data_IF_866753351975
#
_entry.id   IF_866753351975
#
_cell.length_a   1.000
_cell.length_b   1.000
_cell.length_c   1.000
_cell.angle_alpha   90.00
_cell.angle_beta   90.00
_cell.angle_gamma   90.00
#
_symmetry.space_group_name_H-M   'P 1'
#
loop_
_entity.id
_entity.type
_entity.pdbx_description
1 polymer ?
#
# COMPACT_ATOMS: atom_id res chain seq x y z
N UNK A 1 -0.19 -22.45 -5.05
CA UNK A 1 0.28 -21.94 -4.15
C UNK A 1 1.33 -22.20 -3.97
N UNK A 2 2.69 -22.48 -3.59
CA UNK A 2 3.98 -22.43 -2.97
C UNK A 2 4.07 -23.78 -1.65
N UNK A 3 4.23 -24.62 -1.52
CA UNK A 3 4.14 -25.58 -0.65
C UNK A 3 4.97 -24.94 0.54
N UNK A 4 5.87 -23.81 0.51
CA UNK A 4 6.42 -22.64 1.71
C UNK A 4 5.16 -21.92 1.76
N UNK A 5 4.83 -21.23 0.99
CA UNK A 5 3.84 -20.56 1.15
C UNK A 5 2.59 -20.89 1.92
N UNK A 6 2.21 -22.18 1.91
CA UNK A 6 0.79 -23.27 2.75
C UNK A 6 1.55 -23.70 3.90
N UNK A 7 2.95 -23.61 4.20
CA UNK A 7 3.56 -23.86 5.50
C UNK A 7 3.33 -22.43 6.13
N UNK A 8 4.14 -21.82 5.82
CA UNK A 8 3.93 -20.27 6.49
C UNK A 8 2.53 -20.01 7.02
N UNK A 9 1.61 -19.72 5.93
CA UNK A 9 0.02 -19.69 6.39
C UNK A 9 -0.60 -21.07 7.53
N UNK A 10 -0.02 -21.90 7.04
CA UNK A 10 -0.74 -22.68 8.41
C UNK A 10 -0.12 -22.40 10.16
N UNK A 11 1.03 -22.01 9.75
CA UNK A 11 1.75 -21.29 10.95
C UNK A 11 1.17 -20.05 11.56
N UNK A 12 1.17 -18.96 10.71
CA UNK A 12 0.34 -17.97 11.08
C UNK A 12 -1.48 -17.77 11.34
N UNK A 13 -1.99 -18.63 10.69
CA UNK A 13 -3.17 -19.18 11.31
C UNK A 13 -3.28 -19.97 12.32
N UNK A 14 -2.81 -21.30 12.34
CA UNK A 14 -2.71 -21.88 13.64
C UNK A 14 -2.64 -21.54 15.12
N UNK A 15 -1.62 -20.46 15.15
CA UNK A 15 -1.16 -19.86 15.93
C UNK A 15 -2.28 -18.64 16.43
N UNK A 16 -2.73 -17.82 15.15
CA UNK A 16 -3.91 -16.66 15.48
C UNK A 16 -4.61 -17.21 15.77
N UNK A 17 -4.98 -18.44 15.73
CA UNK A 17 -6.41 -18.92 16.36
C UNK A 17 -6.62 -19.55 17.71
N UNK A 18 -4.99 -19.88 18.18
CA UNK A 18 -4.83 -20.15 19.77
C UNK A 18 -4.52 -18.90 20.41
N UNK A 19 -4.03 -17.58 20.00
CA UNK A 19 -4.30 -16.57 20.77
C UNK A 19 -5.48 -15.74 20.89
N UNK A 20 -6.02 -16.15 19.35
CA UNK A 20 -7.54 -15.27 19.58
C UNK A 20 -8.11 -15.65 20.33
N UNK A 21 -8.55 -17.06 20.92
CA UNK A 21 -9.53 -17.27 21.87
C UNK A 21 -8.60 -16.79 23.01
N UNK A 22 -7.32 -17.07 23.35
CA UNK A 22 -6.58 -16.93 24.56
C UNK A 22 -7.09 -15.78 25.37
N UNK A 23 -6.56 -14.50 24.32
CA UNK A 23 -6.84 -13.24 24.72
C UNK A 23 -7.70 -12.41 24.45
N UNK A 24 -9.25 -13.57 24.30
CA UNK A 24 -10.41 -12.89 23.70
C UNK A 24 -10.57 -11.82 23.20
N UNK A 25 -9.65 -11.70 21.90
CA UNK A 25 -9.62 -10.58 20.42
C UNK A 25 -9.84 -11.08 19.46
N UNK A 26 -9.81 -10.12 18.15
CA UNK A 26 -10.12 -10.30 16.80
C UNK A 26 -9.40 -11.50 16.14
N UNK A 27 -9.24 -11.83 15.23
CA UNK A 27 -8.28 -12.65 14.77
C UNK A 27 -7.02 -11.92 14.12
N UNK A 28 -7.30 -10.75 13.78
CA UNK A 28 -6.48 -9.19 13.39
C UNK A 28 -5.84 -9.22 14.25
N UNK A 29 -5.77 -8.40 15.48
CA UNK A 29 -5.11 -8.55 16.52
C UNK A 29 -4.51 -9.93 17.13
N UNK A 30 -4.80 -10.94 17.31
CA UNK A 30 -3.85 -11.91 17.38
C UNK A 30 -3.12 -12.59 16.28
N UNK A 31 -3.53 -12.11 15.00
CA UNK A 31 -2.23 -12.52 13.82
C UNK A 31 -0.86 -11.34 14.36
N UNK A 32 -1.83 -10.08 14.86
CA UNK A 32 -0.52 -9.08 15.20
C UNK A 32 0.62 -10.07 16.06
N UNK A 33 -0.01 -10.24 17.60
CA UNK A 33 0.68 -10.87 18.64
C UNK A 33 1.21 -12.14 17.79
N UNK A 34 0.92 -12.93 16.71
CA UNK A 34 1.61 -14.37 16.66
C UNK A 34 3.13 -13.38 15.31
N UNK A 35 2.99 -12.67 14.65
CA UNK A 35 3.89 -12.03 13.69
C UNK A 35 4.95 -11.60 14.60
N UNK A 36 4.89 -10.79 16.14
CA UNK A 36 5.64 -10.28 17.00
C UNK A 36 6.37 -11.47 17.60
N UNK A 37 5.72 -12.83 18.21
CA UNK A 37 6.05 -13.66 18.33
C UNK A 37 6.92 -13.93 17.94
N UNK A 38 6.42 -14.56 16.44
CA UNK A 38 7.78 -14.73 15.35
C UNK A 38 8.59 -14.51 15.17
N UNK A 39 8.55 -13.08 15.17
CA UNK A 39 9.92 -12.17 14.60
C UNK A 39 10.63 -12.06 15.98
N UNK A 40 9.87 -11.50 17.41
CA UNK A 40 11.18 -11.94 18.23
C UNK A 40 11.41 -12.86 18.79
N UNK A 41 11.06 -14.15 18.28
CA UNK A 41 11.64 -15.49 18.44
C UNK A 41 10.92 -16.54 19.81
N UNK A 42 10.37 -15.47 20.56
CA UNK A 42 9.51 -15.43 22.22
C UNK A 42 8.12 -15.71 22.35
N UNK A 43 7.34 -16.23 22.88
CA UNK A 43 5.53 -16.08 23.30
C UNK A 43 6.03 -14.52 24.29
N UNK A 44 5.57 -13.54 23.93
CA UNK A 44 5.52 -12.16 24.31
C UNK A 44 4.94 -12.09 25.72
N UNK A 45 2.98 -12.80 25.22
CA UNK A 45 1.96 -12.78 25.99
C UNK A 45 1.98 -13.36 27.66
N UNK A 46 2.02 -12.35 28.40
CA UNK A 46 1.89 -12.56 29.98
C UNK A 46 0.75 -13.52 30.23
N UNK A 47 0.87 -14.19 31.55
CA UNK A 47 -0.52 -15.54 31.81
C UNK A 47 -1.02 -16.19 30.88
N UNK A 48 -0.35 -17.08 30.13
CA UNK A 48 -0.73 -17.94 28.54
C UNK A 48 -0.87 -19.24 29.74
N UNK A 49 -1.84 -20.35 29.53
CA UNK A 49 -1.61 -21.43 29.85
C UNK A 49 -0.61 -22.24 29.63
N UNK A 50 0.26 -23.63 30.35
CA UNK A 50 0.70 -24.08 29.90
C UNK A 50 0.92 -24.78 28.83
N UNK A 51 -0.34 -25.31 28.97
CA UNK A 51 -0.64 -26.01 27.28
C UNK A 51 -1.18 -24.71 25.90
N UNK A 52 -1.52 -23.50 26.35
CA UNK A 52 -1.63 -22.82 25.49
C UNK A 52 -0.05 -22.70 25.25
N UNK A 53 1.12 -22.25 25.64
CA UNK A 53 2.63 -22.45 25.38
C UNK A 53 3.07 -23.10 24.84
N UNK A 54 2.91 -24.59 24.83
CA UNK A 54 3.33 -25.52 24.43
C UNK A 54 3.30 -25.41 22.95
N UNK A 55 1.63 -25.46 22.87
CA UNK A 55 1.19 -25.57 21.61
C UNK A 55 1.96 -24.33 20.71
N UNK A 56 1.88 -23.16 21.22
CA UNK A 56 2.55 -22.18 20.20
C UNK A 56 4.08 -22.43 20.03
N UNK A 57 4.50 -23.03 20.76
CA UNK A 57 5.86 -23.64 20.48
C UNK A 57 6.24 -24.40 19.78
N UNK A 58 5.12 -25.49 19.27
CA UNK A 58 4.98 -26.42 18.60
C UNK A 58 4.67 -25.48 16.94
N UNK A 59 4.10 -24.65 17.15
CA UNK A 59 3.65 -24.10 15.78
C UNK A 59 5.09 -23.39 15.47
N UNK A 60 5.35 -22.65 16.10
CA UNK A 60 6.53 -21.69 16.12
C UNK A 60 7.83 -22.58 15.98
N UNK A 61 8.18 -23.73 16.38
CA UNK A 61 9.31 -24.14 16.23
C UNK A 61 9.51 -24.64 14.36
N UNK A 62 8.53 -24.78 13.56
CA UNK A 62 8.54 -24.68 12.55
C UNK A 62 8.89 -23.66 11.65
N UNK A 63 8.69 -22.82 11.90
CA UNK A 63 9.38 -21.95 11.26
C UNK A 63 10.73 -21.26 11.57
N UNK A 64 11.17 -21.19 10.06
CA UNK A 64 12.95 -21.00 9.75
C UNK A 64 12.44 -19.58 8.80
N UNK A 65 13.13 -18.32 9.24
CA UNK A 65 13.26 -17.16 9.09
C UNK A 65 14.57 -17.31 7.76
N UNK A 66 16.04 -18.49 7.97
CA UNK A 66 16.49 -18.26 6.80
C UNK A 66 16.19 -18.88 5.47
N UNK A 67 15.05 -20.22 5.89
CA UNK A 67 14.28 -20.98 4.94
C UNK A 67 13.41 -19.63 3.95
N UNK A 68 12.79 -19.05 4.54
CA UNK A 68 11.53 -18.19 3.30
C UNK A 68 12.14 -16.91 2.74
N UNK A 69 11.71 -16.54 1.60
CA UNK A 69 11.74 -15.23 0.68
C UNK A 69 10.93 -14.51 1.54
N UNK A 70 11.07 -13.35 1.40
CA UNK A 70 9.97 -12.38 1.90
C UNK A 70 8.88 -12.24 1.00
N UNK A 71 8.80 -12.29 -0.13
CA UNK A 71 7.26 -12.45 -0.75
C UNK A 71 7.16 -14.10 -0.42
N UNK A 72 7.24 -15.40 -0.45
CA UNK A 72 6.80 -16.06 0.68
C UNK A 72 5.95 -15.80 1.81
N UNK A 73 6.62 -15.10 2.32
CA UNK A 73 6.51 -14.41 3.93
C UNK A 73 5.40 -13.73 4.02
N UNK A 74 5.94 -12.65 3.10
CA UNK A 74 4.40 -11.31 2.45
C UNK A 74 2.74 -12.16 2.46
N UNK A 75 3.03 -13.24 1.31
CA UNK A 75 2.00 -13.48 0.66
C UNK A 75 1.32 -14.82 1.37
N UNK A 76 2.23 -15.79 2.58
CA UNK A 76 1.17 -16.18 3.57
C UNK A 76 0.93 -14.99 4.94
N UNK A 77 1.23 -14.30 4.80
CA UNK A 77 0.96 -13.31 5.68
C UNK A 77 -0.65 -12.56 5.47
N UNK A 78 -0.71 -12.34 4.00
CA UNK A 78 -1.60 -11.72 3.19
C UNK A 78 -2.78 -12.91 3.22
N UNK A 79 -2.49 -13.76 3.35
CA UNK A 79 -3.91 -14.85 3.21
C UNK A 79 -4.46 -14.88 4.64
N UNK A 80 -3.57 -14.57 5.78
CA UNK A 80 -4.07 -14.89 7.25
C UNK A 80 -4.75 -13.43 6.99
N UNK A 81 -4.18 -12.30 6.77
CA UNK A 81 -5.03 -11.21 6.53
C UNK A 81 -6.48 -11.03 6.06
N UNK A 82 -6.36 -11.40 4.75
CA UNK A 82 -7.51 -11.85 4.25
C UNK A 82 -8.16 -12.86 4.67
N UNK A 83 -7.72 -13.89 5.35
CA UNK A 83 -9.00 -14.70 6.51
C UNK A 83 -9.72 -13.56 7.52
N UNK A 84 -9.09 -12.87 8.38
CA UNK A 84 -9.24 -11.85 9.37
C UNK A 84 -10.27 -11.35 8.88
N UNK A 85 -10.20 -10.72 7.57
CA UNK A 85 -11.06 -9.27 6.77
C UNK A 85 -12.03 -10.21 6.65
N UNK A 86 -12.45 -11.22 6.39
CA UNK A 86 -13.65 -12.03 5.94
C UNK A 86 -14.65 -11.95 6.87
N UNK A 87 -14.42 -12.01 8.03
CA UNK A 87 -15.40 -11.41 9.35
C UNK A 87 -16.14 -9.68 9.59
N UNK A 88 -15.86 -8.94 8.45
CA UNK A 88 -16.43 -7.74 8.07
C UNK A 88 -15.50 -6.69 8.36
N UNK A 89 -15.13 -5.69 7.23
CA UNK A 89 -14.21 -4.48 7.10
C UNK A 89 -14.55 -3.62 6.07
N UNK A 90 -14.74 -2.30 6.65
CA UNK A 90 -14.48 -0.69 5.73
C UNK A 90 -13.96 -1.03 4.76
N UNK A 91 -14.54 -0.94 3.69
CA UNK A 91 -13.75 -0.66 2.19
C UNK A 91 -12.78 0.08 2.10
N UNK A 92 -13.17 1.22 3.28
CA UNK A 92 -11.29 2.06 3.25
C UNK A 92 -10.18 1.12 3.95
N UNK A 93 -10.48 0.36 4.84
CA UNK A 93 -9.46 -0.61 5.97
C UNK A 93 -9.54 -1.81 4.97
N UNK A 94 -9.78 -2.20 3.15
CA UNK A 94 -9.49 -3.66 2.64
C UNK A 94 -8.43 -3.22 2.24
N UNK A 95 -7.27 -4.46 2.56
CA UNK A 95 -6.11 -4.31 1.96
C UNK A 95 -5.75 -4.38 0.44
N UNK A 96 -5.31 -3.40 -0.08
CA UNK A 96 -5.28 -3.70 -1.77
C UNK A 96 -4.76 -4.84 -2.14
N UNK A 97 -5.66 -5.84 -3.43
CA UNK A 97 -5.12 -6.67 -3.87
C UNK A 97 -3.72 -7.08 -4.77
N UNK A 98 -3.17 -8.29 -4.59
CA UNK A 98 -2.15 -8.40 -5.39
C UNK A 98 -1.76 -8.59 -6.54
N UNK A 99 -2.61 -8.61 -7.10
CA UNK A 99 -2.37 -8.67 -8.46
C UNK A 99 -2.27 -6.76 -8.75
N UNK A 100 -3.43 -6.09 -7.94
CA UNK A 100 -3.22 -4.31 -8.25
C UNK A 100 -1.28 -4.30 -8.02
N UNK A 101 -1.34 -4.38 -6.69
CA UNK A 101 -0.02 -4.28 -6.00
C UNK A 101 1.24 -4.47 -7.03
N UNK A 102 0.91 -6.03 -7.63
CA UNK A 102 2.16 -6.56 -8.73
C UNK A 102 1.76 -5.36 -9.63
N UNK A 103 1.27 -4.59 -10.04
CA UNK A 103 0.80 -4.06 -11.33
C UNK A 103 1.51 -2.63 -11.22
N UNK A 104 0.96 -2.24 -10.08
CA UNK A 104 1.67 -0.67 -9.17
C UNK A 104 2.87 -1.08 -9.87
N UNK A 105 3.68 -1.82 -8.34
CA UNK A 105 5.21 -2.33 -8.53
C UNK A 105 5.63 -3.02 -10.13
N UNK A 106 5.27 -2.90 -10.93
CA UNK A 106 5.79 -2.91 -12.32
C UNK A 106 6.00 -1.25 -12.77
N UNK A 107 4.86 -0.58 -12.94
CA UNK A 107 4.88 1.17 -13.09
C UNK A 107 5.73 1.98 -11.94
N UNK A 108 5.69 1.32 -11.32
CA UNK A 108 6.41 2.28 -10.03
C UNK A 108 8.18 1.96 -10.60
N UNK A 109 8.60 0.98 -10.49
CA UNK A 109 10.26 0.26 -11.40
C UNK A 109 10.48 0.78 -12.28
N UNK A 110 9.51 0.68 -13.17
CA UNK A 110 9.55 1.34 -14.51
C UNK A 110 9.69 3.13 -14.60
N UNK A 111 8.62 3.48 -13.82
CA UNK A 111 9.27 4.79 -13.63
C UNK A 111 10.93 5.15 -12.54
N UNK A 112 10.86 4.45 -11.75
CA UNK A 112 11.88 5.01 -10.91
C UNK A 112 13.36 4.50 -11.58
N UNK A 113 13.21 3.72 -13.01
CA UNK A 113 14.38 3.12 -13.72
C UNK A 113 15.79 3.86 -13.68
N UNK A 114 16.60 3.44 -12.93
CA UNK A 114 18.31 4.01 -13.07
C UNK A 114 18.63 4.93 -11.21
N UNK A 115 17.78 4.55 -10.85
CA UNK A 115 17.87 5.20 -9.57
C UNK A 115 18.60 3.94 -8.79
N UNK A 116 19.83 4.42 -7.60
CA UNK A 116 19.85 3.14 -7.10
C UNK A 116 19.58 2.98 -5.56
N UNK A 117 19.09 4.50 -5.63
CA UNK A 117 18.33 4.21 -3.74
C UNK A 117 17.34 5.22 -4.18
N UNK A 118 16.10 4.45 -3.48
CA UNK A 118 14.39 5.23 -3.32
C UNK A 118 14.12 5.32 -2.13
N UNK A 119 13.61 6.79 -1.65
CA UNK A 119 12.57 6.57 -0.48
C UNK A 119 11.37 6.22 -0.71
N UNK A 120 10.55 6.00 -0.46
CA UNK A 120 9.28 5.86 -0.63
C UNK A 120 8.27 6.51 0.81
N UNK A 121 7.26 6.86 0.52
CA UNK A 121 6.25 7.53 1.66
C UNK A 121 4.80 6.87 1.38
N UNK A 122 4.57 6.03 2.24
CA UNK A 122 3.06 6.39 1.99
C UNK A 122 2.20 6.66 3.17
N UNK A 123 1.50 7.34 2.91
CA UNK A 123 0.74 8.23 4.26
C UNK A 123 -0.60 7.70 4.57
N UNK A 124 -0.94 6.16 3.95
CA UNK A 124 -2.11 5.92 4.02
C UNK A 124 -1.46 4.19 3.94
N UNK A 125 -1.04 3.97 4.64
CA UNK A 125 -0.12 2.45 4.49
C UNK A 125 -1.53 0.76 4.86
N UNK A 126 -1.95 1.38 5.23
CA UNK A 126 -2.97 -0.01 5.80
C UNK A 126 -2.59 -1.01 6.50
N UNK A 127 -2.41 -2.10 5.85
CA UNK A 127 -1.47 -3.28 6.38
C UNK A 127 -0.38 -3.33 5.85
N UNK A 128 0.28 -2.17 5.03
CA UNK A 128 1.54 -2.25 4.29
C UNK A 128 2.42 -3.32 2.99
N UNK A 129 0.72 -4.13 2.87
CA UNK A 129 0.77 -5.38 1.88
C UNK A 129 1.59 -4.37 0.76
N UNK A 130 1.16 -3.31 -0.29
CA UNK A 130 1.37 -2.74 -1.14
C UNK A 130 2.85 -2.24 -0.90
N UNK A 131 3.34 -1.43 -0.33
CA UNK A 131 4.42 -0.81 -0.22
C UNK A 131 5.20 -2.08 -0.30
N UNK A 132 5.37 -3.18 0.69
CA UNK A 132 5.94 -4.22 1.07
C UNK A 132 6.06 -5.24 -0.61
N UNK A 133 5.01 -5.42 -1.28
CA UNK A 133 4.53 -6.07 -2.66
C UNK A 133 5.86 -4.88 -3.75
N UNK A 134 5.94 -3.61 -3.88
CA UNK A 134 6.82 -2.85 -4.06
C UNK A 134 8.53 -2.82 -3.85
N UNK A 135 8.99 -3.24 -2.50
CA UNK A 135 10.09 -3.89 -2.08
C UNK A 135 10.40 -5.09 -2.52
N UNK A 136 9.87 -5.93 -2.22
CA UNK A 136 10.19 -7.13 -2.64
C UNK A 136 10.22 -7.68 -4.37
N UNK A 137 9.84 -6.65 -5.26
CA UNK A 137 9.78 -6.56 -6.35
C UNK A 137 11.06 -6.17 -6.79
N UNK A 138 12.25 -5.28 -5.22
CA UNK A 138 13.44 -4.43 -5.98
C UNK A 138 14.08 -5.43 -6.67
N UNK A 139 15.03 -4.74 -7.70
CA UNK A 139 16.83 -5.84 -7.98
C UNK A 139 17.87 -5.54 -6.72
N UNK A 140 18.80 -6.44 -6.93
CA UNK A 140 19.23 -6.86 -6.06
C UNK A 140 20.47 -5.11 -5.90
N UNK A 141 20.48 -4.60 -6.62
CA UNK A 141 21.17 -3.05 -6.78
C UNK A 141 20.90 -1.87 -6.33
N UNK A 142 19.45 -2.08 -6.06
CA UNK A 142 18.47 -1.00 -5.72
C UNK A 142 18.32 -1.50 -4.47
N UNK A 143 18.32 0.30 -3.33
CA UNK A 143 18.30 -0.04 -2.15
C UNK A 143 16.79 0.91 -1.79
N UNK A 144 15.73 0.68 -1.37
CA UNK A 144 14.70 1.09 -0.54
C UNK A 144 14.49 0.97 0.66
N UNK A 145 13.59 2.42 1.07
CA UNK A 145 13.68 2.33 2.55
C UNK A 145 12.71 3.34 2.04
N UNK A 146 10.86 2.96 3.07
CA UNK A 146 10.18 3.36 3.42
C UNK A 146 9.53 4.33 4.88
N UNK A 147 8.33 4.74 4.35
CA UNK A 147 7.83 5.33 5.34
C UNK A 147 6.38 5.09 4.98
N UNK A 148 5.37 4.73 6.77
CA UNK A 148 4.28 4.07 6.29
C UNK A 148 3.71 4.65 7.21
N UNK A 149 2.51 5.76 7.22
CA UNK A 149 1.41 6.15 8.37
C UNK A 149 0.37 6.14 7.88
N UNK A 150 -0.50 5.51 9.45
CA UNK A 150 -1.58 4.90 9.37
C UNK A 150 -2.56 5.40 10.55
N UNK A 151 -3.63 5.59 10.27
CA UNK A 151 -4.67 5.96 12.18
C UNK A 151 -5.16 4.46 12.57
N UNK A 152 -5.34 3.87 12.17
CA UNK A 152 -5.65 2.65 12.43
C UNK A 152 -4.88 2.10 13.55
N UNK A 153 -4.96 1.34 14.64
CA UNK A 153 -4.00 1.21 15.36
C UNK A 153 -3.68 -0.69 15.05
N UNK A 154 -4.36 -1.10 14.57
CA UNK A 154 -4.94 -2.99 13.98
C UNK A 154 -3.87 -2.58 12.90
N UNK A 155 -4.55 -1.73 11.60
CA UNK A 155 -3.52 -1.86 10.27
C UNK A 155 -1.84 -1.17 10.13
N UNK A 156 -1.69 -0.25 11.15
CA UNK A 156 -0.03 -0.02 11.07
C UNK A 156 0.40 -1.24 12.10
N UNK A 157 0.31 -2.28 13.01
CA UNK A 157 0.78 -2.61 13.79
C UNK A 157 1.19 -3.97 12.86
N UNK A 158 -0.16 -4.39 11.91
CA UNK A 158 -0.02 -5.54 11.05
C UNK A 158 1.18 -5.04 10.23
N UNK A 159 1.16 -4.17 9.71
CA UNK A 159 2.12 -3.46 8.16
C UNK A 159 3.68 -3.74 9.18
N UNK A 160 3.74 -3.05 10.63
CA UNK A 160 5.00 -3.41 11.64
C UNK A 160 5.68 -4.78 10.79
N UNK A 161 4.65 -5.56 11.59
CA UNK A 161 4.70 -6.92 11.61
C UNK A 161 5.25 -7.98 10.60
N UNK A 162 5.08 -7.27 9.37
CA UNK A 162 4.82 -7.57 7.55
C UNK A 162 5.83 -7.10 7.45
N UNK A 163 6.25 -6.16 7.18
CA UNK A 163 7.92 -5.79 7.30
C UNK A 163 9.29 -6.15 7.81
N UNK A 164 8.80 -6.45 9.30
CA UNK A 164 9.66 -6.67 10.11
C UNK A 164 10.53 -8.61 9.79
N UNK A 165 8.83 -9.38 9.61
CA UNK A 165 9.11 -10.66 9.00
C UNK A 165 9.82 -10.56 7.66
N UNK A 166 9.72 -9.52 6.65
CA UNK A 166 10.53 -9.29 5.79
C UNK A 166 11.92 -8.85 5.64
N UNK A 167 12.42 -8.32 7.25
CA UNK A 167 13.53 -7.16 7.19
C UNK A 167 13.61 -6.14 6.34
N UNK A 168 12.24 -5.70 6.13
CA UNK A 168 12.01 -4.20 5.01
C UNK A 168 12.21 -3.13 5.83
N UNK A 169 13.08 -2.04 5.80
CA UNK A 169 13.88 -1.08 6.02
C UNK A 169 12.37 -0.08 5.77
N UNK A 170 11.61 0.04 6.89
CA UNK A 170 10.17 0.78 6.93
C UNK A 170 9.68 1.20 8.13
N UNK A 171 9.89 2.71 8.51
CA UNK A 171 9.55 3.39 9.57
C UNK A 171 8.31 3.62 9.83
N UNK A 172 7.54 3.11 10.55
CA UNK A 172 5.71 3.49 10.96
C UNK A 172 5.40 4.41 11.71
N UNK A 173 4.16 5.10 11.59
CA UNK A 173 3.91 6.48 12.38
C UNK A 173 2.52 5.90 12.44
N UNK A 174 1.91 5.75 13.47
CA UNK A 174 0.72 5.64 13.80
C UNK A 174 -0.30 7.25 14.33
N UNK A 175 -0.48 7.59 13.64
CA UNK A 175 -1.18 9.23 13.33
C UNK A 175 -2.29 9.37 12.32
N UNK A 176 -2.28 10.35 11.97
CA UNK A 176 -3.14 11.19 10.84
C UNK A 176 -2.49 11.52 9.91
N UNK A 177 -2.57 10.61 8.68
CA UNK A 177 -1.42 10.79 7.74
C UNK A 177 -1.61 12.16 7.37
N UNK A 178 -2.94 13.01 7.51
CA UNK A 178 -3.49 14.17 7.05
C UNK A 178 -2.63 15.59 8.41
N UNK A 179 -2.33 14.71 8.83
CA UNK A 179 -1.69 15.61 10.14
C UNK A 179 -0.26 16.40 9.50
N UNK A 180 0.44 17.02 10.28
CA UNK A 180 1.99 17.66 10.03
C UNK A 180 2.19 16.53 10.30
N UNK A 181 3.16 15.86 9.57
CA UNK A 181 4.34 14.97 9.19
C UNK A 181 5.70 14.90 8.91
N UNK A 182 6.61 15.02 10.31
CA UNK A 182 8.16 15.10 10.84
C UNK A 182 8.82 14.27 9.44
N UNK A 183 8.65 14.02 8.66
CA UNK A 183 9.12 12.68 7.17
C UNK A 183 10.05 13.70 5.93
N UNK A 184 10.96 13.73 6.06
CA UNK A 184 11.90 14.27 5.17
C UNK A 184 10.98 13.88 3.58
N UNK A 185 11.27 15.46 2.28
CA UNK A 185 10.93 14.82 1.46
C UNK A 185 10.96 13.53 0.83
N UNK A 186 10.72 12.90 -0.16
CA UNK A 186 11.00 11.43 -0.70
C UNK A 186 11.10 11.43 -1.80
N UNK A 187 11.59 10.68 -2.62
CA UNK A 187 11.23 10.43 -3.98
C UNK A 187 10.34 9.90 -4.94
N UNK A 188 9.80 9.14 -3.98
CA UNK A 188 8.30 8.48 -4.31
C UNK A 188 7.32 8.34 -3.26
N UNK A 189 5.95 8.77 -3.84
CA UNK A 189 4.89 8.42 -3.25
C UNK A 189 3.95 7.40 -3.43
N UNK A 190 3.97 6.22 -2.89
CA UNK A 190 2.78 5.32 -3.21
C UNK A 190 1.35 4.80 -2.47
N UNK A 191 0.34 5.06 -2.56
CA UNK A 191 -0.67 4.60 -1.59
C UNK A 191 -2.23 4.38 -2.37
N UNK A 192 -2.93 3.75 -1.63
CA UNK A 192 -4.48 3.48 -1.67
C UNK A 192 -5.19 4.15 -1.22
N UNK A 193 -5.64 5.28 -1.62
CA UNK A 193 -6.03 6.41 -1.35
C UNK A 193 -7.44 6.00 -0.55
N UNK A 194 -7.72 6.38 1.05
CA UNK A 194 -9.21 6.05 1.18
C UNK A 194 -10.08 7.13 0.83
N UNK A 195 -11.38 6.87 0.21
CA UNK A 195 -12.20 7.75 -0.07
C UNK A 195 -13.37 8.13 0.94
N UNK A 196 -13.99 9.17 0.95
CA UNK A 196 -14.68 9.56 1.56
C UNK A 196 -14.33 10.74 2.36
N UNK A 197 -15.13 11.61 3.35
CA UNK A 197 -14.86 12.97 3.74
C UNK A 197 -13.85 13.15 5.17
N UNK A 198 -12.97 13.75 5.18
CA UNK A 198 -12.03 13.84 6.24
C UNK A 198 -12.98 14.81 7.70
N UNK A 199 -12.63 14.39 8.56
CA UNK A 199 -13.67 14.89 9.57
C UNK A 199 -12.95 15.91 10.52
N UNK A 200 -11.83 16.65 10.12
CA UNK A 200 -11.40 17.36 11.02
C UNK A 200 -11.02 18.46 10.17
N UNK A 201 -11.87 19.53 10.72
CA UNK A 201 -12.30 20.89 9.64
C UNK A 201 -10.75 21.46 10.06
N UNK A 202 -10.51 21.71 11.09
CA UNK A 202 -9.05 22.52 11.57
C UNK A 202 -7.52 21.90 10.53
N UNK A 203 -7.37 20.47 10.95
CA UNK A 203 -6.75 20.22 9.62
C UNK A 203 -6.64 20.45 8.33
N UNK A 204 -8.16 20.48 7.75
CA UNK A 204 -8.19 20.61 6.69
C UNK A 204 -7.83 22.17 6.01
N UNK A 205 -7.78 22.81 6.98
CA UNK A 205 -8.04 24.54 6.71
C UNK A 205 -6.73 24.62 6.44
N UNK A 206 -5.46 23.83 6.26
CA UNK A 206 -4.28 24.32 6.35
C UNK A 206 -4.34 23.71 4.80
N UNK A 207 -4.68 23.36 3.64
CA UNK A 207 -4.95 22.40 2.45
C UNK A 207 -5.44 23.60 1.82
N UNK A 208 -5.01 23.94 0.33
CA UNK A 208 -5.31 24.08 -0.74
C UNK A 208 -6.29 23.75 -1.16
N UNK A 209 -6.69 22.22 -0.76
CA UNK A 209 -7.50 21.61 -1.46
C UNK A 209 -9.02 21.36 -0.35
N UNK A 210 -8.88 22.04 0.71
CA UNK A 210 -9.97 22.34 1.38
C UNK A 210 -11.34 22.46 0.57
N UNK A 211 -12.28 21.84 1.12
CA UNK A 211 -13.70 22.23 0.08
C UNK A 211 -14.29 23.62 0.36
N UNK A 212 -15.16 24.33 0.00
CA UNK A 212 -15.31 25.46 -0.38
C UNK A 212 -16.70 25.13 0.75
N UNK A 213 -17.36 24.47 0.09
CA UNK A 213 -18.64 24.09 1.29
C UNK A 213 -18.71 22.59 1.53
N UNK A 214 -18.94 22.16 2.82
CA UNK A 214 -19.43 21.13 3.16
C UNK A 214 -17.95 20.65 3.60
N UNK A 215 -17.81 18.68 3.66
CA UNK A 215 -16.19 18.42 4.15
C UNK A 215 -15.36 17.95 3.06
N UNK A 216 -14.26 18.43 3.27
CA UNK A 216 -13.44 18.40 2.54
C UNK A 216 -13.12 16.52 2.33
N UNK A 217 -13.08 16.38 1.31
CA UNK A 217 -12.33 15.15 0.33
C UNK A 217 -11.01 14.28 0.87
N UNK A 218 -11.03 13.47 1.71
CA UNK A 218 -9.72 12.58 2.52
C UNK A 218 -8.95 12.28 1.00
N UNK A 219 -9.52 11.56 0.22
CA UNK A 219 -8.34 11.47 -1.15
C UNK A 219 -8.11 12.25 -1.81
N UNK A 220 -8.48 13.56 -2.13
CA UNK A 220 -8.37 14.94 -2.35
C UNK A 220 -6.80 15.83 -1.42
N UNK A 221 -6.63 15.77 -0.10
CA UNK A 221 -6.55 15.78 0.89
C UNK A 221 -5.13 15.08 0.83
N UNK A 222 -5.17 13.89 0.79
CA UNK A 222 -4.25 13.41 0.62
C UNK A 222 -3.34 13.10 -0.39
N UNK A 223 -3.61 13.72 -1.81
CA UNK A 223 -2.37 13.87 -2.60
C UNK A 223 -2.52 15.29 -2.60
N UNK A 224 -2.30 16.56 -2.39
CA UNK A 224 -1.88 17.59 -1.93
C UNK A 224 -0.64 17.27 -0.56
N UNK A 225 -1.01 16.76 0.40
CA UNK A 225 -0.34 15.79 1.40
C UNK A 225 0.84 15.18 0.94
N UNK A 226 1.29 14.23 -0.14
CA UNK A 226 1.75 13.60 -0.56
C UNK A 226 2.65 14.28 -1.41
N UNK A 227 1.99 15.32 -2.08
CA UNK A 227 2.97 16.89 -3.46
C UNK A 227 4.00 17.39 -2.20
N UNK A 228 3.18 18.24 -1.45
CA UNK A 228 3.81 18.51 -0.11
C UNK A 228 5.30 17.62 -0.11
N UNK A 229 5.35 16.22 0.42
CA UNK A 229 6.30 15.45 0.62
C UNK A 229 6.88 14.86 -0.40
N UNK A 230 6.45 14.93 -1.33
CA UNK A 230 7.29 14.57 -2.74
C UNK A 230 8.93 15.89 -3.29
N UNK A 231 9.56 15.16 -3.25
CA UNK A 231 10.80 15.97 -3.52
C UNK A 231 10.50 16.26 -5.32
N UNK A 232 11.42 17.50 -5.19
CA UNK A 232 10.96 18.26 -6.93
C UNK A 232 11.42 17.18 -7.65
N UNK A 233 10.73 17.22 -8.52
CA UNK A 233 10.73 15.86 -10.22
C UNK A 233 10.63 14.31 -9.50
N UNK A 234 10.31 14.20 -8.31
CA UNK A 234 9.77 12.71 -7.94
C UNK A 234 8.51 12.57 -7.98
N UNK A 235 8.36 11.06 -8.18
CA UNK A 235 6.93 10.59 -8.64
C UNK A 235 5.91 10.09 -7.27
N UNK A 236 4.16 10.51 -7.76
CA UNK A 236 3.44 9.85 -7.19
C UNK A 236 2.61 8.67 -7.68
N UNK A 237 2.52 7.71 -7.15
CA UNK A 237 1.58 6.63 -7.72
C UNK A 237 0.11 6.13 -6.56
N UNK A 238 -0.85 6.83 -7.41
CA UNK A 238 -1.99 6.54 -6.57
C UNK A 238 -3.18 5.64 -6.86
N UNK A 239 -3.85 4.75 -5.94
CA UNK A 239 -4.98 4.20 -6.35
C UNK A 239 -6.27 5.16 -5.68
N UNK A 240 -6.77 5.82 -6.98
CA UNK A 240 -8.16 6.60 -6.77
C UNK A 240 -9.30 5.99 -7.23
N UNK A 241 -10.66 6.60 -7.17
CA UNK A 241 -12.01 6.00 -7.87
C UNK A 241 -11.73 6.68 -9.28
N UNK A 242 -12.43 6.08 -9.89
CA UNK A 242 -12.64 6.40 -11.17
C UNK A 242 -12.94 7.98 -11.39
N UNK A 243 -14.19 7.92 -10.86
CA UNK A 243 -14.84 9.30 -10.51
C UNK A 243 -14.02 10.12 -10.04
N UNK A 244 -12.66 10.58 -9.71
CA UNK A 244 -11.96 11.55 -9.29
C UNK A 244 -11.88 12.72 -9.58
N UNK A 245 -12.21 12.97 -11.04
CA UNK A 245 -12.15 13.87 -11.98
C UNK A 245 -13.96 14.37 -12.23
N UNK A 246 -14.82 13.75 -11.59
CA UNK A 246 -16.14 13.60 -12.18
C UNK A 246 -17.02 14.97 -10.49
N UNK A 247 -16.46 14.52 -9.56
CA UNK A 247 -17.35 15.16 -7.78
C UNK A 247 -17.08 16.93 -8.16
N UNK A 248 -17.76 17.55 -6.94
CA UNK A 248 -18.58 19.34 -6.90
C UNK A 248 -16.85 20.14 -6.89
N UNK A 249 -15.88 18.68 -6.16
CA UNK A 249 -14.23 19.80 -5.72
C UNK A 249 -13.52 19.20 -6.40
N UNK A 250 -13.76 18.40 -7.77
CA UNK A 250 -12.81 18.36 -8.93
C UNK A 250 -12.37 19.22 -9.37
N UNK A 251 -12.92 20.49 -9.94
CA UNK A 251 -12.29 21.54 -10.62
C UNK A 251 -11.00 21.99 -9.79
N UNK A 252 -11.00 22.08 -8.16
CA UNK A 252 -9.82 22.34 -7.46
C UNK A 252 -9.08 21.64 -7.48
N UNK A 253 -9.02 20.17 -7.41
CA UNK A 253 -8.24 19.08 -7.78
C UNK A 253 -7.11 19.22 -8.95
N UNK A 254 -7.91 19.67 -9.88
CA UNK A 254 -7.09 19.45 -11.32
C UNK A 254 -6.28 20.94 -11.51
N UNK A 255 -6.95 22.12 -11.16
CA UNK A 255 -6.04 23.49 -10.54
C UNK A 255 -4.91 23.02 -10.18
N UNK A 256 -4.64 22.51 -9.24
CA UNK A 256 -3.87 22.13 -7.97
C UNK A 256 -2.70 21.14 -8.57
N UNK A 257 -3.27 20.43 -9.26
CA UNK A 257 -2.50 18.93 -9.61
C UNK A 257 -1.32 20.06 -11.20
N UNK A 258 -2.44 20.48 -12.32
CA UNK A 258 -1.79 21.58 -12.94
C UNK A 258 -0.65 22.46 -12.66
N UNK A 259 -1.25 23.05 -11.42
CA UNK A 259 0.10 24.07 -11.01
C UNK A 259 1.33 23.11 -10.36
N UNK A 260 0.68 22.50 -9.61
CA UNK A 260 2.14 21.34 -8.79
C UNK A 260 2.81 20.01 -9.09
N UNK A 261 2.11 19.95 -10.58
CA UNK A 261 2.88 18.34 -11.32
C UNK A 261 2.19 18.27 -12.45
N UNK A 262 2.96 17.27 -13.36
CA UNK A 262 2.46 16.89 -14.51
C UNK A 262 1.89 15.66 -14.69
N UNK A 263 0.99 15.40 -15.23
CA UNK A 263 0.57 13.82 -14.94
C UNK A 263 0.78 12.71 -16.23
N UNK A 264 1.33 11.91 -15.69
CA UNK A 264 2.32 11.28 -16.17
C UNK A 264 1.41 9.84 -17.00
N UNK A 265 0.39 9.61 -16.12
CA UNK A 265 -0.60 8.34 -16.93
C UNK A 265 -2.13 8.55 -15.44
N UNK A 266 -2.80 7.70 -16.02
CA UNK A 266 -3.92 7.57 -15.75
C UNK A 266 -4.44 6.10 -16.33
N UNK A 267 -4.43 4.94 -15.38
CA UNK A 267 -4.63 3.74 -16.00
C UNK A 267 -5.85 2.92 -15.19
N UNK A 268 -7.05 2.69 -15.53
CA UNK A 268 -7.88 2.29 -15.17
C UNK A 268 -8.20 0.38 -15.05
N UNK A 269 -8.10 0.49 -14.04
CA UNK A 269 -8.06 -1.24 -13.63
C UNK A 269 -9.22 -1.85 -13.62
N UNK A 270 -9.30 -3.27 -13.87
CA UNK A 270 -10.24 -4.04 -15.00
C UNK A 270 -11.48 -4.50 -13.50
N UNK A 271 -12.90 -3.21 -13.64
CA UNK A 271 -13.91 -3.20 -12.98
C UNK A 271 -14.08 -5.13 -12.29
N UNK A 272 -13.76 -5.62 -12.68
CA UNK A 272 -14.34 -7.63 -12.23
C UNK A 272 -13.13 -7.73 -10.82
N UNK A 273 -11.94 -6.72 -11.17
CA UNK A 273 -11.32 -6.94 -9.67
C UNK A 273 -11.79 -6.55 -8.22
N UNK A 274 -12.64 -5.71 -8.08
CA UNK A 274 -13.58 -4.75 -7.04
C UNK A 274 -14.94 -5.52 -6.85
N UNK A 275 -15.41 -5.84 -5.56
CA UNK A 275 -16.65 -6.28 -5.41
C UNK A 275 -18.03 -5.19 -5.69
N UNK A 276 -17.57 -4.22 -5.79
CA UNK A 276 -18.59 -3.29 -6.80
C UNK A 276 -17.90 -2.40 -7.61
N UNK A 277 -18.91 -2.22 -8.76
CA UNK A 277 -18.20 -1.24 -9.97
C UNK A 277 -17.38 -0.25 -9.53
N UNK A 278 -18.62 0.66 -8.61
CA UNK A 278 -18.49 1.74 -7.77
C UNK A 278 -17.27 2.16 -7.33
N UNK A 279 -16.56 0.82 -6.76
CA UNK A 279 -15.10 1.15 -6.13
C UNK A 279 -14.22 0.75 -6.83
N UNK A 280 -14.65 0.89 -8.57
CA UNK A 280 -13.48 1.17 -9.60
C UNK A 280 -12.57 1.86 -9.06
N UNK A 281 -11.45 1.62 -8.82
CA UNK A 281 -9.73 2.33 -9.24
C UNK A 281 -9.50 2.37 -10.33
N UNK A 282 -8.45 3.27 -10.40
CA UNK A 282 -7.71 3.68 -11.48
C UNK A 282 -6.29 4.06 -10.80
N UNK A 283 -4.78 3.65 -11.55
CA UNK A 283 -3.84 3.85 -10.88
C UNK A 283 -3.23 5.35 -11.66
N UNK A 284 -3.19 6.20 -10.76
CA UNK A 284 -2.89 7.70 -10.98
C UNK A 284 -1.25 8.12 -10.78
N UNK A 285 -0.68 8.62 -11.79
CA UNK A 285 0.61 8.36 -11.84
C UNK A 285 0.79 10.09 -12.22
N UNK A 286 1.57 10.74 -11.22
CA UNK A 286 2.13 12.38 -11.22
C UNK A 286 3.48 12.65 -11.48
N UNK A 287 3.95 13.50 -11.84
CA UNK A 287 5.39 13.29 -11.10
C UNK A 287 5.35 15.01 -10.73
N UNK A 288 5.76 15.73 -9.50
CA UNK A 288 5.84 16.63 -8.87
C UNK A 288 6.80 17.62 -10.02
N UNK A 289 6.51 18.45 -10.03
CA UNK A 289 7.05 19.78 -10.87
C UNK A 289 8.77 20.12 -10.56
N UNK A 290 9.64 20.54 -10.53
CA UNK A 290 11.16 20.58 -10.44
C UNK A 290 11.96 21.16 -11.87
N UNK A 291 12.84 21.66 -11.60
CA UNK A 291 13.78 22.30 -12.32
C UNK A 291 13.99 21.01 -13.49
N UNK A 292 14.27 20.92 -14.69
CA UNK A 292 14.44 20.22 -15.58
C UNK A 292 13.29 18.93 -15.63
N UNK A 293 12.63 19.42 -15.31
CA UNK A 293 11.87 18.41 -15.64
C UNK A 293 10.66 18.59 -16.28
N UNK A 294 10.16 18.08 -17.19
CA UNK A 294 9.20 18.51 -18.43
C UNK A 294 8.33 17.43 -18.34
N UNK A 295 6.68 18.19 -19.34
CA UNK A 295 5.83 17.25 -19.58
C UNK A 295 6.23 16.54 -20.17
N UNK A 296 4.99 15.36 -19.79
CA UNK A 296 5.38 14.28 -21.15
C UNK A 296 4.14 14.70 -22.06
N UNK A 297 4.85 14.28 -23.96
CA UNK A 297 4.25 14.98 -24.63
C UNK A 297 3.07 14.66 -25.21
N UNK A 298 2.27 13.01 -24.18
CA UNK A 298 0.93 12.25 -24.20
C UNK A 298 1.06 11.90 -22.66
N UNK A 299 0.05 12.18 -21.86
CA UNK A 299 -0.17 11.38 -20.85
C UNK A 299 -0.29 9.98 -21.05
N UNK A 300 -0.26 8.98 -20.13
CA UNK A 300 -0.36 7.52 -20.72
C UNK A 300 -1.96 7.47 -19.83
N UNK A 301 -2.61 7.48 -21.05
CA UNK A 301 -4.00 7.07 -20.60
C UNK A 301 -4.48 5.72 -21.48
N UNK A 302 -4.57 4.47 -20.42
CA UNK A 302 -4.80 3.15 -20.43
C UNK A 302 -6.31 2.52 -19.67
N UNK A 303 -7.05 1.54 -20.57
CA UNK A 303 -8.04 1.14 -20.01
C UNK A 303 -7.47 -0.39 -20.16
N UNK A 304 -7.12 -1.06 -18.79
CA UNK A 304 -6.73 -2.15 -18.27
C UNK A 304 -7.70 -3.34 -18.84
N UNK A 305 -7.43 -4.65 -19.71
CA UNK A 305 -8.37 -5.75 -19.71
C UNK A 305 -8.06 -6.84 -18.67
N UNK A 306 -9.26 -7.30 -18.53
CA UNK A 306 -8.93 -8.44 -17.31
C UNK A 306 -7.58 -9.29 -17.53
N UNK A 307 -6.99 -9.30 -15.88
CA UNK A 307 -5.74 -9.92 -16.10
C UNK A 307 -5.32 -11.55 -16.37
N UNK A 308 -6.85 -11.67 -16.44
CA UNK A 308 -6.45 -13.37 -16.61
C UNK A 308 -6.88 -13.40 -18.26
N UNK A 309 -6.89 -12.27 -19.07
CA UNK A 309 -6.60 -12.14 -20.41
C UNK A 309 -5.50 -11.62 -20.74
N UNK A 310 -4.42 -13.21 -21.06
CA UNK A 310 -2.72 -13.21 -21.45
C UNK A 310 -2.91 -12.29 -22.28
N UNK A 311 -3.62 -12.20 -23.71
CA UNK A 311 -3.00 -11.77 -25.29
C UNK A 311 -3.45 -10.42 -25.24
N UNK A 312 -4.62 -10.24 -24.39
CA UNK A 312 -4.73 -8.71 -24.31
C UNK A 312 -4.04 -7.98 -23.58
N UNK A 313 -3.33 -8.46 -22.23
CA UNK A 313 -2.39 -7.79 -21.29
C UNK A 313 -1.07 -7.70 -22.13
N UNK A 314 -0.92 -8.76 -23.04
CA UNK A 314 0.73 -9.18 -23.66
C UNK A 314 0.93 -7.29 -24.08
N UNK A 315 -0.50 -7.45 -25.43
CA UNK A 315 -0.81 -6.02 -26.04
C UNK A 315 -0.70 -4.94 -25.41
N UNK A 316 -1.07 -4.83 -24.11
CA UNK A 316 -1.23 -3.59 -23.70
C UNK A 316 0.77 -3.44 -22.91
N UNK A 317 0.88 -4.44 -22.13
CA UNK A 317 2.14 -4.34 -22.15
C UNK A 317 3.20 -3.89 -22.93
N UNK A 318 3.47 -4.09 -24.32
CA UNK A 318 4.07 -3.33 -25.43
C UNK A 318 3.62 -2.40 -25.90
N UNK A 319 2.30 -1.49 -25.39
CA UNK A 319 1.86 -0.37 -25.97
C UNK A 319 2.89 0.59 -24.37
N UNK A 320 2.60 -0.12 -23.34
CA UNK A 320 3.34 0.63 -21.69
C UNK A 320 4.96 0.71 -22.25
N UNK A 321 5.51 -0.47 -22.74
CA UNK A 321 7.07 -0.48 -22.94
C UNK A 321 7.52 0.59 -24.29
N UNK A 322 6.35 0.63 -25.18
CA UNK A 322 6.53 1.21 -26.32
C UNK A 322 6.69 3.43 -25.79
N UNK A 323 5.73 3.16 -24.96
CA UNK A 323 5.64 4.92 -24.90
C UNK A 323 6.72 5.59 -23.35
N UNK A 324 6.81 4.38 -22.58
CA UNK A 324 7.97 4.57 -21.93
C UNK A 324 9.37 4.67 -22.54
N UNK A 325 9.26 4.12 -24.16
CA UNK A 325 10.84 4.25 -24.96
C UNK A 325 10.57 5.46 -25.30
N UNK A 326 9.51 6.32 -25.18
CA UNK A 326 9.03 7.34 -26.65
C UNK A 326 8.99 8.84 -25.78
N UNK A 327 8.17 8.69 -24.68
CA UNK A 327 8.05 9.68 -24.07
C UNK A 327 8.55 9.92 -22.88
N UNK A 328 8.80 9.15 -21.97
CA UNK A 328 9.96 9.59 -21.00
C UNK A 328 11.62 9.72 -20.99
#
# INVERSE_FOLDING_TARGET
>A
MSQAVETLFSIFDSSTVVLRKELDVTYLEALVETGDNLFEGAILQEELSESTIERLNREYSTFNEETYKGEEIRKAFQLAILKGMKEGVQANHEMTPDAVGMFMSYLFHKFMQGQKEITVLDPAIGTGNLMTTLFNSAKEELTMSGFGVEVDEVLIKLALVNANLQKHAIEFFHQDGLAPLYIDPVDAVVSDLPIGYYPNEIVASEYTLKADEGMSYAHHLFIEQSVKHTKEGGYLFFLVPNFIFESDQAPKLHAFIKETCFIQGLLQLPVSMFKNEKNAKSIFVLQKKGQGVTMPKQALLVELPKFSNMKAMENIMDQLNTWFATHK
#
